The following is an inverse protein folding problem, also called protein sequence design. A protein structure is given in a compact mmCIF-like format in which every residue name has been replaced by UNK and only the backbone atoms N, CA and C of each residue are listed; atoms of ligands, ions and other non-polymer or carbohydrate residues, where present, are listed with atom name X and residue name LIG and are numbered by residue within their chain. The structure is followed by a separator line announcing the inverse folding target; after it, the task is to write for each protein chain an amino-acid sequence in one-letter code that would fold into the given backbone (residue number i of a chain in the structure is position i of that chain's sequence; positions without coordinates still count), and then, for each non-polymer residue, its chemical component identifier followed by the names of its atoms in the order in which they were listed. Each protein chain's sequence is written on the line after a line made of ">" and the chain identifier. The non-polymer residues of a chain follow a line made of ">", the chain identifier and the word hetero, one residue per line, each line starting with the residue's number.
data_IF_044708496304
#
_entry.id   IF_044708496304
#
_cell.length_a   1.000
_cell.length_b   1.000
_cell.length_c   1.000
_cell.angle_alpha   90.00
_cell.angle_beta   90.00
_cell.angle_gamma   90.00
#
_symmetry.space_group_name_H-M   'P 1'
#
loop_
_entity.id
_entity.type
_entity.pdbx_description
1 polymer ?
#
# COMPACT_ATOMS: atom_id res chain seq x y z
N UNK A 1 2.64 -8.45 11.94
CA UNK A 1 3.28 -9.44 11.44
C UNK A 1 5.09 -9.53 12.51
N UNK A 2 5.44 -10.59 12.62
CA UNK A 2 6.74 -9.84 13.59
C UNK A 2 8.03 -10.06 11.54
N UNK A 3 8.51 -8.63 11.59
CA UNK A 3 9.24 -8.55 10.30
C UNK A 3 11.13 -8.73 11.04
N UNK A 4 12.09 -9.12 9.82
CA UNK A 4 13.16 -8.84 10.17
C UNK A 4 13.65 -7.43 9.64
N UNK A 5 14.05 -6.66 10.40
CA UNK A 5 14.37 -5.41 10.20
C UNK A 5 15.49 -5.38 9.22
N UNK A 6 16.66 -6.36 9.16
CA UNK A 6 17.66 -6.10 7.98
C UNK A 6 16.65 -6.13 6.58
N UNK A 7 15.70 -7.07 6.61
CA UNK A 7 15.05 -7.85 5.43
C UNK A 7 14.30 -6.62 4.99
N UNK A 8 13.43 -5.71 5.88
CA UNK A 8 13.06 -4.22 5.74
C UNK A 8 13.57 -3.23 4.94
N UNK A 9 14.64 -3.28 5.49
CA UNK A 9 15.64 -1.71 5.07
C UNK A 9 16.40 -2.85 3.53
N UNK A 10 16.84 -3.73 3.53
CA UNK A 10 17.05 -4.50 2.23
C UNK A 10 15.98 -4.04 1.75
N UNK A 11 14.65 -4.49 1.53
CA UNK A 11 13.56 -3.57 0.99
C UNK A 11 13.71 -2.66 0.47
N UNK A 12 13.77 -1.68 1.20
CA UNK A 12 13.58 -0.40 1.22
C UNK A 12 14.59 0.23 0.26
N UNK A 13 15.69 -0.28 -0.20
CA UNK A 13 17.07 0.00 -1.01
C UNK A 13 16.07 -0.57 -2.43
N UNK A 14 15.30 -1.64 -3.11
CA UNK A 14 14.88 -1.40 -3.95
C UNK A 14 14.41 -0.78 -5.26
N UNK A 15 14.22 -0.65 -6.20
CA UNK A 15 13.69 0.39 -7.06
C UNK A 15 12.37 0.64 -6.41
N UNK A 16 11.76 1.76 -6.50
CA UNK A 16 10.68 2.56 -6.09
C UNK A 16 9.56 2.43 -7.17
N UNK A 17 8.30 2.65 -7.12
CA UNK A 17 7.31 2.83 -7.78
C UNK A 17 7.11 3.97 -8.21
N UNK A 18 7.20 4.47 -6.69
CA UNK A 18 6.90 5.85 -6.65
C UNK A 18 7.67 6.49 -5.37
N UNK A 19 8.69 7.61 -5.41
CA UNK A 19 9.44 8.32 -4.76
C UNK A 19 9.36 9.57 -5.14
N UNK A 20 8.86 10.31 -3.50
CA UNK A 20 9.23 11.76 -3.85
C UNK A 20 9.45 12.65 -2.01
N UNK A 21 9.68 13.74 -2.13
CA UNK A 21 9.71 14.35 -0.51
C UNK A 21 7.94 14.73 -0.45
N UNK A 22 7.31 14.64 1.13
CA UNK A 22 6.03 14.93 1.08
C UNK A 22 6.31 15.31 2.57
N UNK A 23 5.40 16.40 3.03
CA UNK A 23 5.18 16.44 4.32
C UNK A 23 4.45 15.20 4.65
N UNK A 24 5.45 15.10 5.88
CA UNK A 24 4.44 13.72 6.69
C UNK A 24 3.55 13.96 7.90
N UNK A 25 2.97 13.49 8.79
CA UNK A 25 2.22 13.78 10.12
C UNK A 25 1.95 12.21 10.39
N UNK A 26 2.57 11.61 11.62
CA UNK A 26 2.08 10.88 12.04
C UNK A 26 0.81 10.61 12.64
N UNK A 27 0.56 9.20 13.56
CA UNK A 27 -0.98 9.18 13.51
C UNK A 27 -0.91 9.71 15.35
N UNK A 28 -0.06 10.26 15.98
CA UNK A 28 0.60 10.40 17.39
C UNK A 28 -0.56 11.82 17.67
N UNK A 29 -1.00 11.87 18.40
CA UNK A 29 -2.25 13.71 18.70
C UNK A 29 -0.55 14.22 19.13
N UNK A 30 -0.39 15.08 18.99
CA UNK A 30 0.07 16.53 18.89
C UNK A 30 1.70 16.16 17.71
N UNK A 31 1.74 15.51 17.22
CA UNK A 31 2.67 15.45 15.88
C UNK A 31 2.64 16.37 14.94
N UNK A 32 3.74 16.52 14.67
CA UNK A 32 3.58 17.93 13.84
C UNK A 32 4.08 17.53 12.35
N UNK A 33 3.91 18.22 11.12
CA UNK A 33 3.99 17.40 9.83
C UNK A 33 5.30 18.13 9.50
N UNK A 34 6.75 17.00 9.05
CA UNK A 34 7.84 16.81 9.16
C UNK A 34 8.17 16.56 7.58
N UNK A 35 8.99 17.01 6.74
CA UNK A 35 9.39 16.85 5.29
C UNK A 35 10.35 15.52 5.31
N UNK A 36 9.50 14.76 4.90
CA UNK A 36 10.30 12.96 4.93
C UNK A 36 10.27 12.69 3.20
N UNK A 37 11.26 11.94 2.50
CA UNK A 37 11.56 11.09 1.33
C UNK A 37 10.37 9.69 1.40
N UNK A 38 9.64 10.06 0.74
CA UNK A 38 8.24 8.61 1.33
C UNK A 38 8.69 7.88 -0.17
N UNK A 39 8.51 6.68 -0.51
CA UNK A 39 9.20 5.79 -1.45
C UNK A 39 8.01 4.38 -1.33
N UNK A 40 7.01 3.87 -2.23
CA UNK A 40 6.91 2.85 -2.71
C UNK A 40 7.12 1.95 -3.39
N UNK A 41 7.39 0.78 -2.25
CA UNK A 41 8.36 -0.42 -3.22
C UNK A 41 7.52 -1.50 -2.99
N UNK A 42 6.83 -1.99 -3.85
CA UNK A 42 5.59 -3.73 -3.79
C UNK A 42 4.73 -2.64 -3.49
N UNK A 43 4.66 -3.24 -1.85
CA UNK A 43 3.11 -2.95 -0.76
C UNK A 43 3.39 -2.56 -0.02
N UNK A 44 4.41 -1.62 -0.04
CA UNK A 44 5.63 -0.49 0.96
C UNK A 44 5.23 0.52 0.99
N UNK A 45 5.29 1.45 1.91
CA UNK A 45 5.26 2.91 1.64
C UNK A 45 6.48 3.18 3.02
N UNK A 46 7.36 3.20 2.58
CA UNK A 46 9.02 4.01 3.32
C UNK A 46 8.77 5.14 3.41
N UNK A 47 9.29 5.28 4.97
CA UNK A 47 9.54 7.26 5.03
C UNK A 47 11.08 7.18 5.52
N UNK A 48 11.65 8.25 4.94
CA UNK A 48 12.83 8.70 6.07
C UNK A 48 13.28 9.92 6.44
N UNK A 49 14.13 9.91 7.12
CA UNK A 49 14.42 11.36 6.82
C UNK A 49 15.24 11.89 5.95
N UNK A 50 15.65 13.24 5.40
CA UNK A 50 15.22 13.43 3.95
C UNK A 50 17.80 13.51 3.78
N UNK A 51 17.60 13.19 5.31
CA UNK A 51 18.90 12.99 4.98
C UNK A 51 19.95 11.41 5.33
N UNK A 52 18.70 10.62 5.43
CA UNK A 52 19.15 9.26 6.25
C UNK A 52 18.92 8.40 5.20
N UNK A 53 19.60 7.26 4.82
CA UNK A 53 19.79 5.84 4.00
C UNK A 53 18.38 5.20 4.39
N UNK A 54 18.58 4.89 5.93
CA UNK A 54 17.97 3.87 6.09
C UNK A 54 15.98 4.37 6.20
N UNK A 55 15.44 3.78 6.36
CA UNK A 55 13.94 3.98 6.84
C UNK A 55 13.34 4.48 8.26
N UNK A 56 12.65 5.26 9.08
CA UNK A 56 12.55 5.53 9.80
C UNK A 56 11.37 4.67 9.89
N UNK A 57 10.38 4.03 9.29
CA UNK A 57 9.34 3.31 9.39
C UNK A 57 8.47 2.51 8.08
N UNK A 58 8.26 1.73 7.59
CA UNK A 58 7.39 1.59 6.63
C UNK A 58 6.25 1.23 7.12
N UNK A 59 5.21 1.71 6.39
CA UNK A 59 3.49 1.24 6.49
C UNK A 59 3.53 0.09 5.15
N UNK A 60 3.11 -1.30 5.63
CA UNK A 60 2.40 -2.30 4.71
C UNK A 60 0.91 -2.17 4.39
N UNK A 61 0.57 -1.56 3.16
CA UNK A 61 -0.14 -1.39 2.66
C UNK A 61 -1.36 -2.59 2.10
N UNK A 62 -1.78 -3.18 3.53
CA UNK A 62 -3.09 -3.91 3.91
C UNK A 62 -3.69 -3.73 4.98
N UNK A 63 -5.38 -3.78 4.86
CA UNK A 63 -5.97 -3.73 5.24
C UNK A 63 -6.14 -1.85 5.61
N UNK A 64 -5.69 -1.21 4.48
CA UNK A 64 -5.67 0.52 4.83
C UNK A 64 -6.99 1.24 3.94
N UNK A 65 -6.92 2.34 4.22
CA UNK A 65 -8.05 3.05 3.84
C UNK A 65 -7.53 4.40 3.30
N UNK A 66 -7.07 4.40 2.05
CA UNK A 66 -6.31 6.14 1.61
C UNK A 66 -7.97 6.94 1.07
N UNK A 67 -7.69 8.21 1.65
CA UNK A 67 -8.41 9.22 1.68
C UNK A 67 -7.78 10.29 0.80
N UNK A 68 -8.28 10.92 -0.15
CA UNK A 68 -8.24 12.45 -0.33
C UNK A 68 -8.71 13.28 0.89
N UNK A 69 -7.69 14.32 1.11
CA UNK A 69 -8.37 15.32 2.25
C UNK A 69 -8.39 16.74 1.63
N UNK A 70 -8.57 17.34 2.20
CA UNK A 70 -8.75 18.81 2.04
C UNK A 70 -7.45 19.85 1.23
N UNK A 71 -7.59 20.27 0.31
CA UNK A 71 -6.32 20.68 -0.46
C UNK A 71 -5.18 19.71 -1.30
N UNK A 72 -3.93 19.64 -0.94
CA UNK A 72 -3.29 19.03 -1.63
C UNK A 72 -2.11 18.23 -0.62
N UNK A 73 -3.59 17.38 0.10
CA UNK A 73 -3.08 16.35 1.26
C UNK A 73 -3.78 15.02 1.06
N UNK A 74 -3.16 13.78 1.64
CA UNK A 74 -4.33 12.65 1.69
C UNK A 74 -3.92 12.13 3.39
N UNK A 75 -4.51 11.04 3.46
CA UNK A 75 -3.83 10.04 4.09
C UNK A 75 -4.45 8.36 4.14
N UNK A 76 -3.71 8.20 5.26
CA UNK A 76 -3.56 6.95 5.07
C UNK A 76 -4.17 5.96 6.21
N UNK A 77 -5.27 5.46 7.02
CA UNK A 77 -5.84 4.68 8.11
C UNK A 77 -6.14 3.49 7.84
N UNK A 78 -5.15 2.26 9.10
CA UNK A 78 -5.92 1.28 9.03
C UNK A 78 -6.72 0.36 9.55
N UNK A 79 -7.29 -0.28 9.27
CA UNK A 79 -9.08 -0.68 10.20
C UNK A 79 -8.61 -1.05 11.23
N UNK A 80 -7.99 -1.53 11.79
CA UNK A 80 -7.25 -1.90 13.07
C UNK A 80 -6.87 -0.52 13.74
N UNK A 81 -6.55 1.02 13.38
CA UNK A 81 -6.52 1.62 14.16
C UNK A 81 -6.60 3.11 13.56
N UNK A 82 -8.28 2.87 12.66
CA UNK A 82 -9.06 4.01 12.38
C UNK A 82 -8.99 5.22 12.53
N UNK A 83 -8.74 5.40 14.14
CA UNK A 83 -8.88 7.24 14.94
C UNK A 83 -7.52 7.84 14.46
N UNK A 84 -6.35 6.52 13.80
CA UNK A 84 -5.07 6.71 13.92
C UNK A 84 -4.69 7.04 12.40
N UNK A 85 -5.24 8.30 11.50
CA UNK A 85 -4.47 8.29 10.51
C UNK A 85 -2.89 8.76 10.24
N UNK A 86 -2.42 7.97 9.05
CA UNK A 86 -0.92 9.29 8.30
C UNK A 86 -1.39 10.11 7.74
N UNK A 87 -0.91 11.43 7.83
CA UNK A 87 -1.25 12.49 6.75
C UNK A 87 -0.41 12.43 5.87
N UNK A 88 -0.56 13.12 4.68
CA UNK A 88 0.50 13.32 3.76
C UNK A 88 -0.02 14.92 2.80
N UNK A 89 1.39 15.56 2.96
CA UNK A 89 0.92 16.56 2.35
C UNK A 89 2.21 16.90 0.94
N UNK A 90 1.81 17.00 0.19
CA UNK A 90 2.14 16.78 -1.83
C UNK A 90 2.43 18.49 -1.83
N UNK A 91 3.23 18.75 -3.16
CA UNK A 91 3.26 20.06 -3.51
C UNK A 91 2.52 20.30 -4.46
N UNK A 92 1.60 19.34 -4.97
CA UNK A 92 0.19 19.59 -5.99
C UNK A 92 -0.58 19.01 -5.54
N UNK A 93 -2.25 19.51 -6.02
CA UNK A 93 -3.01 18.54 -5.97
C UNK A 93 -2.69 17.18 -7.01
N UNK A 94 -2.51 17.47 -8.44
CA UNK A 94 -2.23 16.36 -9.33
C UNK A 94 -0.70 15.29 -8.69
N UNK A 95 0.17 15.81 -7.94
CA UNK A 95 0.96 15.01 -7.22
C UNK A 95 0.62 13.85 -6.09
N UNK A 96 -0.48 14.50 -5.28
CA UNK A 96 -1.93 13.97 -4.26
C UNK A 96 -2.52 12.35 -5.30
N UNK A 97 -3.23 13.13 -6.35
CA UNK A 97 -3.94 12.11 -6.91
C UNK A 97 -3.33 11.08 -7.64
N UNK A 98 -2.05 11.20 -7.96
CA UNK A 98 -0.81 9.90 -8.45
C UNK A 98 -0.58 9.52 -7.25
N UNK A 99 -0.30 9.59 -5.98
CA UNK A 99 0.23 8.77 -4.81
C UNK A 99 -1.09 7.98 -4.14
N UNK A 100 -2.33 8.88 -4.27
CA UNK A 100 -3.59 8.05 -3.91
C UNK A 100 -3.61 6.79 -4.88
N UNK A 101 -3.90 6.97 -6.03
CA UNK A 101 -3.47 5.88 -6.90
C UNK A 101 -2.76 5.17 -6.99
N UNK A 102 -1.66 5.15 -6.59
CA UNK A 102 -0.44 4.93 -6.82
C UNK A 102 -0.46 2.99 -4.92
N UNK A 103 -0.49 4.11 -4.19
CA UNK A 103 -1.29 3.21 -3.50
C UNK A 103 -2.27 2.40 -2.95
N UNK A 104 -3.38 2.74 -3.24
CA UNK A 104 -4.15 1.70 -3.93
C UNK A 104 -3.76 0.49 -4.65
N UNK A 105 -3.52 0.95 -5.84
CA UNK A 105 -2.80 -0.45 -6.84
C UNK A 105 -1.83 -0.97 -6.30
N UNK A 106 -1.00 -0.57 -5.31
CA UNK A 106 -0.17 -1.31 -4.44
C UNK A 106 -0.83 -1.72 -3.13
N UNK A 107 -2.35 -1.89 -2.58
CA UNK A 107 -2.31 -2.72 -1.52
C UNK A 107 -2.73 -3.86 -1.85
N UNK A 108 -2.82 -5.15 -0.81
CA UNK A 108 -3.20 -6.34 -0.92
C UNK A 108 -4.32 -6.40 -1.60
N UNK A 109 -5.63 -5.53 -1.15
CA UNK A 109 -7.32 -5.80 -1.63
C UNK A 109 -6.93 -5.61 -3.05
N UNK A 110 -6.38 -4.89 -3.44
CA UNK A 110 -6.36 -4.26 -4.95
C UNK A 110 -5.44 -4.85 -5.87
N UNK A 111 -4.25 -5.81 -5.44
CA UNK A 111 -3.38 -6.40 -6.23
C UNK A 111 -4.31 -8.06 -6.38
N UNK A 112 -4.74 -8.27 -4.76
CA UNK A 112 -5.62 -9.64 -5.12
C UNK A 112 -6.57 -9.41 -5.84
N UNK A 113 -7.18 -8.42 -6.00
CA UNK A 113 -8.71 -8.33 -6.88
C UNK A 113 -8.53 -8.71 -8.55
N UNK A 114 -7.48 -7.81 -8.64
CA UNK A 114 -6.93 -8.31 -10.05
C UNK A 114 -5.87 -9.67 -9.97
N UNK A 115 -5.64 -10.26 -9.24
CA UNK A 115 -5.12 -11.39 -9.52
C UNK A 115 -6.09 -12.30 -9.30
N UNK A 116 -7.45 -12.43 -9.10
CA UNK A 116 -8.70 -13.34 -9.02
C UNK A 116 -9.07 -13.15 -10.95
N UNK A 117 -9.22 -11.26 -11.10
CA UNK A 117 -9.74 -11.04 -11.95
C UNK A 117 -8.79 -11.58 -13.27
N UNK A 118 -7.43 -10.92 -13.28
CA UNK A 118 -6.70 -11.82 -14.71
C UNK A 118 -7.14 -13.59 -14.69
N UNK A 119 -6.84 -14.21 -13.64
CA UNK A 119 -6.84 -15.49 -13.43
C UNK A 119 -8.05 -16.09 -13.82
N UNK A 120 -9.20 -15.65 -13.73
CA UNK A 120 -10.57 -15.97 -14.25
C UNK A 120 -10.71 -15.42 -15.72
N UNK A 121 -10.45 -14.65 -16.31
CA UNK A 121 -9.95 -13.74 -17.80
C UNK A 121 -9.27 -15.05 -18.35
N UNK A 122 -8.17 -15.23 -18.14
CA UNK A 122 -7.26 -16.14 -18.89
C UNK A 122 -7.74 -17.27 -19.02
N UNK A 123 -8.55 -17.65 -17.75
CA UNK A 123 -8.85 -19.45 -18.02
C UNK A 123 -9.97 -19.12 -19.05
N UNK A 124 -10.89 -18.08 -18.94
CA UNK A 124 -12.26 -18.00 -20.02
C UNK A 124 -11.33 -17.89 -21.51
N UNK A 125 -10.57 -17.32 -21.43
CA UNK A 125 -10.34 -17.12 -22.44
C UNK A 125 -8.93 -18.31 -23.26
N UNK A 126 -8.38 -19.16 -22.66
CA UNK A 126 -7.26 -20.23 -22.62
C UNK A 126 -7.64 -21.29 -22.50
N UNK A 127 -8.99 -21.63 -21.66
CA UNK A 127 -9.42 -23.01 -20.88
C UNK A 127 -8.15 -23.68 -20.04
N UNK A 128 -7.22 -23.12 -19.98
CA UNK A 128 -6.21 -23.16 -18.55
C UNK A 128 -5.94 -22.21 -17.94
N UNK A 129 -5.47 -22.36 -16.55
CA UNK A 129 -5.59 -21.75 -15.41
C UNK A 129 -3.94 -21.09 -15.45
N UNK A 130 -3.39 -19.96 -15.47
CA UNK A 130 -2.33 -19.37 -16.32
C UNK A 130 -1.19 -19.98 -14.39
N UNK A 131 -2.25 -20.38 -13.48
CA UNK A 131 -0.94 -20.26 -12.67
C UNK A 131 -1.26 -22.46 -12.21
N UNK A 132 -1.25 -23.08 -13.04
CA UNK A 132 -1.60 -24.37 -12.50
C UNK A 132 -0.52 -24.85 -13.20
N UNK A 133 0.48 -24.95 -13.52
CA UNK A 133 2.20 -25.37 -13.70
C UNK A 133 2.82 -24.41 -12.47
N UNK A 134 2.60 -23.75 -11.92
CA UNK A 134 3.28 -23.24 -10.79
C UNK A 134 2.37 -24.22 -9.28
N UNK A 135 1.78 -24.35 -9.19
CA UNK A 135 1.47 -25.63 -8.25
C UNK A 135 0.28 -24.90 -7.50
N UNK A 136 -0.38 -23.53 -7.95
CA UNK A 136 -0.91 -22.68 -7.38
C UNK A 136 -2.44 -22.73 -7.50
N UNK A 137 -3.35 -23.82 -6.54
CA UNK A 137 -4.83 -24.06 -6.83
C UNK A 137 -5.62 -22.86 -5.91
N UNK A 138 -6.59 -22.94 -6.62
CA UNK A 138 -7.89 -22.21 -6.25
C UNK A 138 -7.90 -21.68 -4.95
N UNK A 139 -7.81 -23.45 -4.19
CA UNK A 139 -7.41 -23.58 -3.03
C UNK A 139 -6.17 -22.48 -1.86
N UNK A 140 -5.33 -22.28 -2.56
CA UNK A 140 -4.66 -21.54 -2.04
C UNK A 140 -4.68 -20.14 -1.10
N UNK A 141 -5.36 -20.06 -0.53
CA UNK A 141 -5.22 -19.09 0.24
C UNK A 141 -5.76 -17.40 0.08
N UNK A 142 -6.19 -17.39 -1.07
CA UNK A 142 -7.18 -15.70 -1.16
C UNK A 142 -8.36 -16.37 -1.30
N UNK A 143 -9.22 -16.68 0.17
CA UNK A 143 -10.71 -16.86 -0.03
C UNK A 143 -11.54 -15.63 0.26
N UNK A 144 -12.27 -15.74 -0.71
CA UNK A 144 -13.38 -14.06 -0.30
C UNK A 144 -14.13 -14.39 0.66
N UNK A 145 -13.61 -14.05 2.07
CA UNK A 145 -14.93 -13.88 2.60
C UNK A 145 -16.25 -12.73 2.17
N UNK A 146 -16.66 -13.42 1.15
CA UNK A 146 -18.37 -12.78 0.61
C UNK A 146 -19.29 -12.21 2.03
N UNK A 147 -18.43 -11.29 3.15
CA UNK A 147 -19.22 -11.17 3.80
C UNK A 147 -20.89 -10.26 3.46
N UNK A 148 -21.59 -11.19 2.66
CA UNK A 148 -23.19 -11.20 2.54
C UNK A 148 -23.51 -11.39 4.01
N UNK A 149 -23.99 -10.36 4.75
CA UNK A 149 -24.78 -10.34 6.12
C UNK A 149 -26.01 -10.49 5.42
N UNK A 150 -26.42 -11.54 4.83
CA UNK A 150 -28.09 -11.70 4.64
C UNK A 150 -28.76 -11.42 6.09
N UNK A 151 -29.32 -10.01 5.79
CA UNK A 151 -30.88 -9.81 6.37
C UNK A 151 -32.32 -9.54 5.31
#
# INVERSE_FOLDING_TARGET
>A
MRFNEKELVSLSRQPSEKAAELGMRGPKKGDVVKKRLVKLVVNFLFYFRTDEEEPIGALLLEQCRVEKEDGQSFSVAFLDEAERKYLFECDSEEQCVEWVDAIIKASYEFMRKNLIFYRTEIHRLTGKDPLEQYGISDETRFQVSNGLQSN
#
